data_IF_331732442865
#
_entry.id   IF_331732442865
#
_cell.length_a   1.000
_cell.length_b   1.000
_cell.length_c   1.000
_cell.angle_alpha   90.00
_cell.angle_beta   90.00
_cell.angle_gamma   90.00
#
_symmetry.space_group_name_H-M   'P 1'
#
loop_
_entity.id
_entity.type
_entity.pdbx_description
1 polymer ?
#
# COMPACT_ATOMS: atom_id res chain seq x y z
N UNK A 1 4.21 -13.49 -6.27
CA UNK A 1 4.54 -11.96 -6.77
C UNK A 1 5.08 -12.23 -8.64
N UNK A 2 5.84 -12.84 -8.60
CA UNK A 2 6.91 -13.18 -9.85
C UNK A 2 6.05 -13.18 -11.31
N UNK A 3 4.70 -13.35 -11.46
CA UNK A 3 3.67 -13.62 -12.42
C UNK A 3 2.76 -12.13 -12.35
N UNK A 4 2.51 -11.78 -11.31
CA UNK A 4 1.31 -10.80 -11.32
C UNK A 4 2.13 -9.13 -11.96
N UNK A 5 3.07 -8.78 -11.44
CA UNK A 5 3.76 -7.44 -12.11
C UNK A 5 4.26 -7.49 -13.42
N UNK A 6 4.36 -8.79 -13.85
CA UNK A 6 4.56 -8.76 -15.29
C UNK A 6 3.63 -8.65 -16.30
N UNK A 7 2.55 -9.47 -15.89
CA UNK A 7 1.30 -9.56 -16.58
C UNK A 7 0.46 -8.31 -16.50
N UNK A 8 0.68 -8.03 -15.25
CA UNK A 8 0.01 -6.40 -14.96
C UNK A 8 0.44 -4.97 -16.30
N UNK A 9 1.71 -5.56 -16.49
CA UNK A 9 2.50 -4.83 -17.53
C UNK A 9 2.30 -4.99 -18.89
N UNK A 10 2.32 -6.50 -19.01
CA UNK A 10 2.70 -7.09 -20.59
C UNK A 10 1.05 -6.63 -20.85
N UNK A 11 -0.13 -6.19 -20.37
CA UNK A 11 -1.46 -5.33 -20.29
C UNK A 11 -1.75 -4.26 -20.17
N UNK A 12 -0.51 -3.54 -20.55
CA UNK A 12 -0.77 -1.93 -20.74
C UNK A 12 -0.84 -1.19 -19.28
N UNK A 13 -0.59 -1.90 -18.34
CA UNK A 13 -0.24 -1.43 -17.09
C UNK A 13 0.76 -0.45 -16.93
N UNK A 14 1.68 0.30 -15.67
CA UNK A 14 2.57 0.37 -14.83
C UNK A 14 2.99 -0.28 -13.72
N UNK A 15 4.62 -0.73 -13.73
CA UNK A 15 4.74 -1.47 -12.56
C UNK A 15 4.87 -1.01 -11.23
N UNK A 16 5.28 0.32 -11.06
CA UNK A 16 4.81 0.70 -10.09
C UNK A 16 3.07 0.24 -9.61
N UNK A 17 2.00 0.84 -10.42
CA UNK A 17 0.68 0.51 -10.17
C UNK A 17 0.41 -0.95 -10.02
N UNK A 18 1.12 -1.84 -10.66
CA UNK A 18 0.95 -3.41 -10.31
C UNK A 18 1.63 -3.76 -8.89
N UNK A 19 2.87 -3.12 -8.34
CA UNK A 19 3.42 -3.32 -7.33
C UNK A 19 2.22 -2.88 -5.97
N UNK A 20 1.58 -1.17 -6.07
CA UNK A 20 0.62 -0.67 -5.45
C UNK A 20 -0.34 -1.58 -4.91
N UNK A 21 -0.98 -1.80 -5.91
CA UNK A 21 -1.92 -2.93 -6.15
C UNK A 21 -1.49 -4.13 -4.96
N UNK A 22 -0.98 -4.79 -4.98
CA UNK A 22 -0.34 -5.98 -4.50
C UNK A 22 -0.36 -5.40 -3.13
N UNK A 23 0.32 -4.38 -2.94
CA UNK A 23 0.88 -3.93 -1.40
C UNK A 23 -0.40 -3.85 -0.50
N UNK A 24 -1.73 -2.92 -1.08
CA UNK A 24 -2.66 -2.71 -0.53
C UNK A 24 -3.30 -4.07 -0.31
N UNK A 25 -3.78 -5.02 -1.52
CA UNK A 25 -4.86 -6.25 -1.44
C UNK A 25 -3.92 -7.46 -0.69
N UNK A 26 -2.89 -7.43 -0.76
CA UNK A 26 -1.92 -8.89 -0.05
C UNK A 26 -1.50 -8.65 1.22
N UNK A 27 -0.39 -7.39 1.06
CA UNK A 27 0.35 -6.95 2.48
C UNK A 27 -0.65 -6.26 3.39
N UNK A 28 -0.59 -5.37 2.90
CA UNK A 28 -1.42 -4.07 4.23
C UNK A 28 -2.92 -5.01 4.62
N UNK A 29 -3.53 -5.71 4.14
CA UNK A 29 -4.76 -6.10 4.16
C UNK A 29 -4.08 -7.14 5.77
N UNK A 30 -2.75 -7.33 5.66
CA UNK A 30 -2.69 -8.29 6.93
C UNK A 30 -2.41 -7.18 8.18
N UNK A 31 -2.64 -6.50 8.12
CA UNK A 31 -2.91 -5.16 9.13
C UNK A 31 -4.15 -5.45 10.14
N UNK A 32 -5.10 -5.51 9.40
CA UNK A 32 -6.67 -5.63 9.85
C UNK A 32 -6.48 -6.94 11.12
N UNK A 33 -5.51 -7.94 11.11
CA UNK A 33 -5.42 -8.60 12.03
C UNK A 33 -4.83 -8.26 13.28
N UNK A 34 -3.99 -7.65 13.07
CA UNK A 34 -3.27 -6.41 14.02
C UNK A 34 -3.90 -5.64 15.24
N UNK A 35 -3.36 -4.95 16.23
CA UNK A 35 -3.90 -4.23 17.25
C UNK A 35 -3.59 -2.82 16.54
N UNK A 36 -4.79 -1.75 15.83
CA UNK A 36 -4.53 -0.77 15.04
C UNK A 36 -4.67 0.24 15.83
N UNK A 37 -5.22 0.20 17.32
CA UNK A 37 -5.05 1.37 17.96
C UNK A 37 -3.73 1.56 18.23
N UNK A 38 -2.90 0.87 18.91
CA UNK A 38 -1.44 0.77 18.77
C UNK A 38 -0.40 1.03 18.13
N UNK A 39 -0.98 0.94 16.40
CA UNK A 39 -0.46 0.93 15.34
C UNK A 39 -0.25 2.53 14.92
N UNK A 40 -1.10 3.42 15.04
CA UNK A 40 -1.68 4.85 14.31
C UNK A 40 -0.63 5.33 14.29
N UNK A 41 0.19 5.08 15.28
CA UNK A 41 1.63 6.51 14.68
C UNK A 41 2.69 5.98 13.57
N UNK A 42 2.36 4.91 13.76
CA UNK A 42 3.60 3.76 13.00
C UNK A 42 2.83 3.53 11.44
N UNK A 43 1.89 3.80 11.40
CA UNK A 43 0.93 3.90 10.11
C UNK A 43 1.19 5.06 9.04
N UNK A 44 1.06 6.17 10.20
CA UNK A 44 1.31 7.82 10.36
C UNK A 44 2.80 7.65 9.11
N UNK A 45 3.80 7.12 9.88
CA UNK A 45 5.07 7.31 9.24
C UNK A 45 5.29 6.54 8.17
N UNK A 46 4.43 5.11 8.41
CA UNK A 46 4.70 4.29 7.04
C UNK A 46 4.18 5.23 5.64
N UNK A 47 3.03 5.36 5.61
CA UNK A 47 2.37 6.51 4.72
C UNK A 47 3.07 7.88 4.07
N UNK A 48 3.99 8.13 5.21
CA UNK A 48 5.19 9.43 4.80
C UNK A 48 6.31 8.50 4.06
N UNK A 49 6.95 7.50 4.85
CA UNK A 49 8.02 6.73 4.49
C UNK A 49 7.60 6.30 2.98
N UNK A 50 6.70 5.92 2.43
CA UNK A 50 6.29 5.68 1.21
C UNK A 50 5.83 6.49 0.46
N UNK A 51 5.42 7.82 -0.07
CA UNK A 51 5.90 9.03 -0.41
C UNK A 51 7.39 9.45 -0.39
N UNK A 52 7.57 9.35 0.25
CA UNK A 52 9.80 9.60 0.28
C UNK A 52 10.19 8.73 -0.76
N UNK A 53 9.50 7.34 -0.64
CA UNK A 53 10.69 6.51 -1.38
C UNK A 53 9.92 6.48 -2.59
N UNK A 54 9.04 6.25 -3.15
CA UNK A 54 7.75 6.21 -4.31
C UNK A 54 7.63 7.75 -5.03
N UNK A 55 7.71 8.57 -4.18
CA UNK A 55 7.87 9.83 -4.32
C UNK A 55 6.00 10.43 -4.47
N UNK A 56 6.15 11.87 -4.69
CA UNK A 56 4.45 12.44 -4.22
C UNK A 56 3.59 11.90 -5.26
N UNK A 57 2.34 11.63 -5.04
CA UNK A 57 1.13 11.28 -6.15
C UNK A 57 1.62 9.91 -6.66
N UNK A 58 2.28 8.91 -6.20
CA UNK A 58 2.47 7.72 -6.81
C UNK A 58 1.70 6.69 -5.34
N UNK A 59 1.71 5.80 -5.60
CA UNK A 59 1.25 4.73 -4.45
C UNK A 59 -0.12 4.69 -3.60
N UNK A 60 -1.07 5.00 -4.50
CA UNK A 60 -2.52 5.91 -4.44
C UNK A 60 -3.55 4.88 -3.58
N UNK A 61 -2.96 3.51 -3.87
CA UNK A 61 -3.89 2.18 -3.57
C UNK A 61 -3.59 1.80 -2.15
N UNK A 62 -2.48 1.84 -1.42
CA UNK A 62 -1.68 1.49 -0.36
C UNK A 62 -2.20 2.82 0.78
N UNK A 63 -1.46 4.12 -0.23
CA UNK A 63 -2.07 5.35 0.88
C UNK A 63 -3.50 5.25 1.30
N UNK A 64 -4.28 5.29 0.30
CA UNK A 64 -5.81 5.22 0.67
C UNK A 64 -5.86 3.99 1.99
N UNK A 65 -5.35 2.90 1.44
CA UNK A 65 -5.56 1.98 2.46
C UNK A 65 -5.27 2.07 3.88
N UNK A 66 -4.12 2.54 3.94
CA UNK A 66 -3.31 2.88 5.46
C UNK A 66 -3.97 3.69 6.21
N UNK A 67 -4.30 4.93 4.95
CA UNK A 67 -5.51 6.01 5.68
C UNK A 67 -6.77 5.46 5.88
N UNK A 68 -7.73 5.09 5.20
CA UNK A 68 -9.00 3.74 5.91
C UNK A 68 -8.28 3.35 6.98
N UNK A 69 -7.42 2.09 7.31
CA UNK A 69 -6.75 1.45 8.70
C UNK A 69 -6.74 2.62 9.78
N UNK A 70 -6.31 3.65 9.70
CA UNK A 70 -5.87 4.47 10.72
C UNK A 70 -7.27 5.18 10.98
N UNK A 71 -8.38 5.27 9.77
CA UNK A 71 -9.50 6.06 10.51
C UNK A 71 -10.50 4.69 11.17
N UNK A 72 -10.05 3.53 10.98
CA UNK A 72 -10.76 2.81 11.85
C UNK A 72 -11.08 2.53 13.29
N UNK A 73 -9.91 2.71 13.79
CA UNK A 73 -9.89 3.17 15.13
C UNK A 73 -8.73 4.30 15.58
#
# INVERSE_FOLDING_TARGET
MNLFVPVYVACGGEELDGIDYVLATKIFRKFESLNLAMLREELKELCTYMLKLFGRNTMKESIAYLERLQKLY
#
